data_IF_657078260795
#
_entry.id   IF_657078260795
#
_cell.length_a   1.000
_cell.length_b   1.000
_cell.length_c   1.000
_cell.angle_alpha   90.00
_cell.angle_beta   90.00
_cell.angle_gamma   90.00
#
_symmetry.space_group_name_H-M   'P 1'
#
loop_
_entity.id
_entity.type
_entity.pdbx_description
1 polymer ?
#
# COMPACT_ATOMS: atom_id res chain seq x y z
N UNK A 1 26.34 -19.65 -13.36
CA UNK A 1 25.39 -19.44 -14.68
C UNK A 1 23.55 -19.12 -14.54
N UNK A 2 23.40 -19.36 -12.99
CA UNK A 2 22.19 -19.94 -13.03
C UNK A 2 21.07 -18.80 -12.45
N UNK A 3 21.76 -17.60 -11.75
CA UNK A 3 21.08 -16.62 -10.44
C UNK A 3 20.49 -15.74 -11.88
N UNK A 4 21.15 -15.25 -12.88
CA UNK A 4 20.16 -14.49 -13.74
C UNK A 4 18.79 -15.02 -14.79
N UNK A 5 18.67 -16.59 -14.88
CA UNK A 5 17.40 -17.08 -15.34
C UNK A 5 16.39 -17.48 -13.63
N UNK A 6 17.02 -17.08 -12.61
CA UNK A 6 16.23 -17.32 -11.17
C UNK A 6 15.51 -15.85 -11.19
N UNK A 7 16.44 -14.85 -11.43
CA UNK A 7 15.51 -13.49 -10.94
C UNK A 7 14.67 -13.02 -12.18
N UNK A 8 14.69 -13.61 -13.40
CA UNK A 8 13.90 -13.66 -14.73
C UNK A 8 12.52 -14.04 -13.89
N UNK A 9 12.37 -15.29 -13.75
CA UNK A 9 11.53 -16.13 -13.48
C UNK A 9 10.90 -15.36 -12.04
N UNK A 10 11.28 -14.87 -11.05
CA UNK A 10 10.37 -13.87 -9.99
C UNK A 10 10.21 -12.80 -10.49
N UNK A 11 10.79 -12.20 -11.26
CA UNK A 11 10.09 -10.69 -12.03
C UNK A 11 9.04 -10.76 -12.62
N UNK A 12 8.63 -11.97 -13.41
CA UNK A 12 7.54 -12.66 -14.22
C UNK A 12 6.35 -12.87 -13.19
N UNK A 13 6.71 -13.93 -12.11
CA UNK A 13 5.40 -13.90 -11.43
C UNK A 13 4.97 -12.64 -10.58
N UNK A 14 5.91 -11.59 -10.32
CA UNK A 14 5.32 -10.75 -9.99
C UNK A 14 4.24 -9.52 -10.86
N UNK A 15 4.54 -9.51 -11.79
CA UNK A 15 3.79 -9.23 -13.05
C UNK A 15 3.14 -9.52 -13.18
N UNK A 16 2.83 -11.15 -13.09
CA UNK A 16 1.26 -11.93 -13.91
C UNK A 16 0.12 -11.17 -12.86
N UNK A 17 -1.06 -11.26 -13.62
CA UNK A 17 -1.98 -11.11 -12.70
C UNK A 17 -2.95 -12.16 -11.49
N UNK A 18 -3.58 -11.72 -10.15
CA UNK A 18 -4.04 -12.67 -9.88
C UNK A 18 -4.32 -14.40 -10.55
N UNK A 19 -5.19 -13.74 -11.20
CA UNK A 19 -5.87 -15.10 -12.10
C UNK A 19 -4.77 -15.78 -13.10
N UNK A 20 -4.12 -15.46 -13.59
CA UNK A 20 -2.80 -16.18 -14.19
C UNK A 20 -1.68 -17.18 -12.78
N UNK A 21 -1.66 -16.12 -11.68
CA UNK A 21 -1.19 -16.96 -10.84
C UNK A 21 -2.10 -18.17 -10.28
N UNK A 22 -3.08 -18.15 -10.40
CA UNK A 22 -4.34 -19.20 -9.75
C UNK A 22 -4.19 -20.26 -10.47
N UNK A 23 -3.98 -20.32 -12.23
CA UNK A 23 -3.85 -21.33 -13.25
C UNK A 23 -2.58 -21.79 -13.04
N UNK A 24 -1.22 -21.17 -12.33
CA UNK A 24 -0.14 -21.90 -12.72
C UNK A 24 -0.35 -22.59 -11.22
N UNK A 25 -0.93 -21.85 -10.19
CA UNK A 25 -0.85 -22.95 -8.68
C UNK A 25 -1.80 -24.31 -8.73
N UNK A 26 -2.97 -24.13 -9.67
CA UNK A 26 -3.79 -25.34 -10.20
C UNK A 26 -3.14 -26.53 -10.45
N UNK A 27 -1.98 -25.77 -11.02
CA UNK A 27 -1.11 -27.17 -12.48
C UNK A 27 -0.17 -27.68 -11.20
N UNK A 28 -0.03 -27.13 -9.84
CA UNK A 28 1.55 -27.85 -9.48
C UNK A 28 -0.11 -28.56 -8.19
N UNK A 29 0.51 -30.03 -7.83
CA UNK A 29 0.39 -31.14 -6.96
C UNK A 29 0.43 -30.65 -5.71
N UNK A 30 0.04 -30.08 -5.04
CA UNK A 30 0.02 -29.82 -3.61
C UNK A 30 -0.18 -28.31 -2.96
N UNK A 31 -0.76 -27.44 -4.02
CA UNK A 31 -1.20 -26.23 -3.59
C UNK A 31 -3.14 -26.43 -3.75
N UNK A 32 -3.53 -26.59 -2.31
CA UNK A 32 -4.89 -26.30 -2.22
C UNK A 32 -5.41 -25.50 -1.95
N UNK A 33 -6.86 -25.04 -2.09
CA UNK A 33 -7.46 -23.50 -1.95
C UNK A 33 -6.74 -22.62 -2.62
N UNK A 34 -6.44 -22.59 -3.69
CA UNK A 34 -5.99 -21.71 -4.74
C UNK A 34 -6.63 -20.01 -4.81
N UNK A 35 -7.89 -20.75 -5.11
CA UNK A 35 -8.94 -19.58 -4.88
C UNK A 35 -9.07 -18.63 -4.05
N UNK A 36 -9.44 -18.69 -2.92
CA UNK A 36 -8.84 -17.50 -1.89
C UNK A 36 -8.07 -17.11 -1.27
N UNK A 37 -6.59 -17.71 -2.18
CA UNK A 37 -5.32 -16.98 -1.66
C UNK A 37 -5.17 -15.44 -2.49
N UNK A 38 -4.59 -14.61 -1.68
CA UNK A 38 -4.13 -13.35 -2.22
C UNK A 38 -3.04 -13.42 -3.11
N UNK A 39 -2.60 -12.61 -4.21
CA UNK A 39 -2.01 -12.56 -5.27
C UNK A 39 -0.15 -13.23 -4.45
N UNK A 40 -0.21 -12.43 -3.56
CA UNK A 40 0.87 -12.39 -3.02
C UNK A 40 1.48 -13.74 -2.25
N UNK A 41 0.27 -14.64 -1.90
CA UNK A 41 0.81 -15.78 -0.85
C UNK A 41 0.26 -17.06 -2.30
N UNK A 42 0.11 -16.87 -3.68
CA UNK A 42 0.08 -17.28 -4.31
C UNK A 42 1.20 -17.31 -5.26
N UNK A 43 2.23 -16.15 -5.32
CA UNK A 43 3.58 -16.18 -5.60
C UNK A 43 4.30 -17.02 -4.81
N UNK A 44 4.30 -16.87 -3.06
CA UNK A 44 4.86 -17.45 -2.43
C UNK A 44 4.75 -18.77 -2.60
N UNK A 45 3.77 -19.68 -2.93
CA UNK A 45 3.60 -21.18 -2.92
C UNK A 45 3.99 -21.59 -4.29
N UNK A 46 3.95 -20.66 -5.27
CA UNK A 46 4.60 -20.83 -6.48
C UNK A 46 6.61 -20.90 -6.35
N UNK A 47 6.85 -20.02 -5.93
CA UNK A 47 8.21 -19.77 -5.67
C UNK A 47 8.61 -20.76 -4.68
N UNK A 48 7.92 -21.67 -3.94
CA UNK A 48 8.45 -22.54 -2.71
C UNK A 48 8.59 -24.19 -3.61
N UNK A 49 7.50 -24.05 -4.73
CA UNK A 49 7.52 -25.15 -5.08
C UNK A 49 8.34 -25.13 -6.42
N UNK A 50 9.26 -24.36 -7.29
CA UNK A 50 10.14 -24.17 -7.89
C UNK A 50 11.39 -24.17 -7.27
N UNK A 51 11.70 -24.61 -6.08
CA UNK A 51 13.21 -25.06 -5.41
C UNK A 51 13.68 -23.29 -5.24
N UNK A 52 13.33 -21.96 -5.63
CA UNK A 52 14.25 -21.05 -5.19
C UNK A 52 14.02 -20.50 -3.80
N UNK A 53 14.57 -21.31 -3.17
CA UNK A 53 15.02 -21.15 -1.72
C UNK A 53 15.98 -19.68 -1.59
N UNK A 54 14.91 -18.99 -0.71
CA UNK A 54 14.60 -17.03 -0.43
C UNK A 54 16.07 -16.78 0.07
N UNK A 55 16.67 -15.46 -0.62
CA UNK A 55 17.60 -14.03 0.32
C UNK A 55 16.08 -13.69 0.26
N UNK A 56 15.81 -13.64 1.92
CA UNK A 56 15.31 -12.59 2.46
C UNK A 56 15.76 -10.81 1.64
N UNK A 57 15.12 -10.47 1.55
CA UNK A 57 14.94 -8.70 1.49
C UNK A 57 13.64 -8.24 1.34
N UNK A 58 13.00 -8.05 2.57
CA UNK A 58 11.80 -7.25 3.21
C UNK A 58 11.15 -6.65 2.30
N UNK A 59 9.91 -7.19 2.04
CA UNK A 59 8.66 -6.97 2.17
C UNK A 59 8.66 -5.40 1.13
N UNK A 60 8.44 -4.79 0.37
CA UNK A 60 8.10 -3.47 -0.26
C UNK A 60 6.65 -4.13 -1.18
N UNK A 61 6.03 -4.24 -0.52
CA UNK A 61 4.19 -3.69 -0.88
C UNK A 61 4.27 -2.95 -1.75
N UNK A 62 3.42 -3.35 -2.55
CA UNK A 62 2.62 -2.77 -3.75
C UNK A 62 1.51 -1.74 -3.05
N UNK A 63 1.59 -0.29 -3.33
CA UNK A 63 0.70 0.26 -3.12
C UNK A 63 0.39 0.75 -4.42
N UNK A 64 -0.25 0.29 -5.23
CA UNK A 64 -0.68 0.69 -6.56
C UNK A 64 -2.41 0.33 -6.66
N UNK A 65 -2.60 1.07 -5.92
CA UNK A 65 -4.53 1.59 -6.17
C UNK A 65 -4.62 2.13 -4.83
N UNK A 66 -4.72 3.35 -5.51
CA UNK A 66 -5.11 4.44 -4.87
C UNK A 66 -4.68 5.87 -5.51
N UNK A 67 -5.11 6.26 -7.13
CA UNK A 67 -4.78 7.04 -7.53
C UNK A 67 -5.31 8.36 -8.03
N UNK A 68 -5.82 8.58 -6.51
CA UNK A 68 -6.78 9.56 -6.16
C UNK A 68 -6.45 10.23 -4.94
N UNK A 69 -6.33 11.45 -5.31
CA UNK A 69 -6.22 12.14 -4.13
C UNK A 69 -4.59 12.46 -3.09
N UNK A 70 -3.39 12.28 -3.30
CA UNK A 70 -2.20 13.18 -2.41
C UNK A 70 -2.28 13.22 -1.25
N UNK A 71 -1.58 12.60 -0.72
CA UNK A 71 0.28 12.55 -0.06
C UNK A 71 0.52 11.54 0.45
N UNK A 72 1.96 11.38 -0.12
CA UNK A 72 2.92 10.44 0.20
C UNK A 72 3.53 10.94 1.76
N UNK A 73 3.46 9.67 2.48
CA UNK A 73 4.11 9.29 3.73
C UNK A 73 4.67 8.24 3.88
N UNK A 74 5.92 7.78 3.37
CA UNK A 74 6.09 6.51 3.83
C UNK A 74 6.97 6.96 5.11
N UNK A 75 6.37 6.29 5.87
CA UNK A 75 7.45 5.03 6.94
C UNK A 75 6.18 4.60 7.88
N UNK A 76 6.30 2.71 7.50
CA UNK A 76 6.25 1.99 8.66
C UNK A 76 6.38 2.19 10.19
N UNK A 77 6.19 3.00 10.49
CA UNK A 77 6.00 2.87 12.36
C UNK A 77 4.18 2.66 12.61
N UNK A 78 4.61 1.45 13.59
CA UNK A 78 3.70 0.74 14.20
C UNK A 78 2.35 1.70 14.34
N UNK A 79 0.80 2.10 13.71
CA UNK A 79 -0.13 3.07 14.21
C UNK A 79 0.00 3.14 15.82
N UNK A 80 0.57 3.76 16.35
CA UNK A 80 0.14 4.42 17.66
C UNK A 80 -0.89 5.77 17.15
N UNK A 81 -1.62 5.50 17.47
CA UNK A 81 -2.70 6.24 17.70
C UNK A 81 -2.05 7.52 17.57
N UNK A 82 -2.42 8.48 17.06
CA UNK A 82 -1.86 9.80 16.61
C UNK A 82 -2.26 10.79 17.98
N UNK A 83 -1.23 10.92 18.85
CA UNK A 83 -2.00 11.68 20.09
C UNK A 83 -2.53 13.47 19.46
N UNK A 84 -3.51 13.28 20.24
CA UNK A 84 -4.26 14.34 20.37
C UNK A 84 -3.44 16.16 19.87
N UNK A 85 -2.14 15.88 20.66
CA UNK A 85 -0.85 16.90 20.29
C UNK A 85 -0.88 16.61 18.31
N UNK A 86 -0.60 15.55 18.02
CA UNK A 86 0.39 15.80 16.44
C UNK A 86 -0.82 15.55 15.42
N UNK A 87 -2.74 15.52 16.25
CA UNK A 87 -3.84 15.63 15.38
C UNK A 87 -3.74 17.04 15.04
N UNK A 88 -3.45 17.75 16.27
CA UNK A 88 -3.83 19.31 16.28
C UNK A 88 -2.47 20.06 15.32
N UNK A 89 -1.18 19.82 15.47
CA UNK A 89 -0.35 20.14 14.48
C UNK A 89 -0.70 19.46 13.22
N UNK A 90 -1.76 18.01 12.73
CA UNK A 90 -1.48 18.22 11.33
C UNK A 90 -2.73 19.06 11.10
N UNK A 91 -3.74 19.05 11.79
CA UNK A 91 -4.55 20.34 11.49
C UNK A 91 -4.14 21.88 11.32
N UNK A 92 -2.95 22.50 11.53
CA UNK A 92 -2.30 23.80 11.97
C UNK A 92 -2.12 23.82 9.98
N UNK A 93 -1.06 22.75 10.42
CA UNK A 93 -0.55 22.09 8.55
C UNK A 93 -1.62 22.54 7.57
N UNK A 94 -2.62 21.49 7.71
CA UNK A 94 -3.94 21.69 6.58
C UNK A 94 -4.66 22.57 6.07
N UNK A 95 -4.38 23.91 7.95
CA UNK A 95 -4.88 25.06 7.55
C UNK A 95 -4.45 25.85 6.43
N UNK A 96 -3.09 26.15 6.78
CA UNK A 96 -2.62 27.31 5.98
C UNK A 96 -2.28 26.39 4.57
N UNK A 97 -2.64 25.40 4.00
CA UNK A 97 -2.06 24.62 2.99
C UNK A 97 -4.04 25.21 2.43
N UNK A 98 -4.83 25.05 2.86
CA UNK A 98 -6.29 25.87 2.50
C UNK A 98 -5.90 27.32 2.32
N UNK A 99 -5.67 27.64 2.85
CA UNK A 99 -5.05 29.38 2.80
C UNK A 99 -4.55 29.56 1.35
N UNK A 100 -3.48 28.58 1.31
CA UNK A 100 -2.97 29.03 0.13
C UNK A 100 -3.63 28.60 -1.29
N UNK A 101 -4.27 27.63 -1.12
CA UNK A 101 -5.16 26.86 -2.16
C UNK A 101 -6.26 28.00 -2.22
N UNK A 102 -6.94 28.72 -1.34
CA UNK A 102 -7.93 29.59 -1.82
C UNK A 102 -7.16 31.08 -2.29
N UNK A 103 -6.06 31.28 -2.56
CA UNK A 103 -5.18 32.44 -2.91
C UNK A 103 -5.17 31.94 -4.27
N UNK A 104 -4.58 30.63 -4.34
CA UNK A 104 -4.18 30.17 -5.68
C UNK A 104 -5.94 29.61 -6.43
N UNK A 105 -6.86 29.77 -6.10
CA UNK A 105 -7.84 29.94 -6.85
C UNK A 105 -8.23 28.34 -6.87
N UNK A 106 -7.18 27.56 -6.01
CA UNK A 106 -7.60 25.91 -6.59
C UNK A 106 -8.80 25.69 -5.34
N UNK A 107 -9.94 25.56 -5.60
CA UNK A 107 -11.20 25.08 -5.43
C UNK A 107 -11.00 23.67 -5.00
N UNK A 108 -10.76 22.93 -5.75
CA UNK A 108 -10.62 21.55 -5.72
C UNK A 108 -9.77 20.92 -4.64
N UNK A 109 -8.65 21.80 -4.18
CA UNK A 109 -7.44 21.73 -3.67
C UNK A 109 -7.89 22.49 -2.00
N UNK A 110 -8.73 23.32 -2.09
CA UNK A 110 -9.42 24.07 -1.15
C UNK A 110 -10.22 23.04 -0.22
N UNK A 111 -11.30 22.41 -1.31
CA UNK A 111 -12.04 21.51 -0.74
C UNK A 111 -11.84 20.43 0.02
N UNK A 112 -10.79 19.53 -0.96
CA UNK A 112 -10.01 18.48 0.22
C UNK A 112 -9.65 18.91 1.17
N UNK A 113 -8.60 20.17 1.19
CA UNK A 113 -8.03 20.77 2.60
C UNK A 113 -9.75 20.37 3.46
N UNK A 114 -10.16 21.49 3.32
CA UNK A 114 -11.34 21.33 4.13
C UNK A 114 -12.31 20.65 4.81
N UNK A 115 -12.05 19.18 4.00
CA UNK A 115 -12.75 17.74 4.34
C UNK A 115 -11.99 17.26 5.11
N UNK A 116 -10.52 17.40 4.66
CA UNK A 116 -9.24 16.82 5.73
C UNK A 116 -9.37 17.01 7.08
N UNK A 117 -9.60 18.41 7.28
CA UNK A 117 -9.61 19.50 8.80
C UNK A 117 -10.76 18.76 9.29
N UNK A 118 -11.84 18.64 8.59
CA UNK A 118 -13.02 18.20 9.46
C UNK A 118 -13.06 16.70 9.94
N UNK A 119 -12.31 15.93 9.30
CA UNK A 119 -11.61 14.58 9.71
C UNK A 119 -10.80 14.70 11.10
N UNK A 120 -10.07 15.19 10.65
CA UNK A 120 -9.23 15.52 12.34
C UNK A 120 -9.76 16.03 13.32
N UNK A 121 -10.59 17.24 12.94
CA UNK A 121 -11.29 17.94 14.29
C UNK A 121 -12.30 16.36 15.05
N UNK A 122 -12.94 15.79 14.08
CA UNK A 122 -13.74 14.83 15.01
C UNK A 122 -12.49 13.44 15.57
N UNK A 123 -11.65 13.42 14.65
CA UNK A 123 -11.21 12.35 15.34
C UNK A 123 -9.99 12.95 16.44
N UNK A 124 -9.57 14.13 16.54
CA UNK A 124 -9.54 14.48 18.39
C UNK A 124 -10.22 15.29 19.02
N UNK A 125 -11.62 14.78 18.99
CA UNK A 125 -12.87 14.93 19.95
C UNK A 125 -13.08 13.29 20.01
N UNK A 126 -12.66 12.37 19.42
CA UNK A 126 -12.66 10.67 19.68
C UNK A 126 -11.40 10.65 20.52
N UNK A 127 -10.24 11.03 20.27
CA UNK A 127 -9.49 10.80 21.01
C UNK A 127 -8.62 11.17 22.68
N UNK A 128 -9.49 12.36 22.93
CA UNK A 128 -9.75 12.87 23.83
C UNK A 128 -11.05 12.82 24.36
#
# INVERSE_FOLDING_TARGET
MNDKKKESKEKELEKMTAIELREVAKKIPGITGVSGMKKADLISAIKKDRGVAAKDKKKKAAASVKKDRGVADKDKKKKAVASVSDLKKQIRKLKVARGDALKAKDSKMAYIFKRRISRLKKKTRMAA
#
